data_IF_751557856106
#
_entry.id   IF_751557856106
#
_cell.length_a   1.000
_cell.length_b   1.000
_cell.length_c   1.000
_cell.angle_alpha   90.00
_cell.angle_beta   90.00
_cell.angle_gamma   90.00
#
_symmetry.space_group_name_H-M   'P 1'
#
loop_
_entity.id
_entity.type
_entity.pdbx_description
1 polymer ?
#
# COMPACT_ATOMS: atom_id res chain seq x y z
N UNK A 1 -22.20 -31.61 -23.63
CA UNK A 1 -21.49 -31.38 -22.15
C UNK A 1 -20.31 -30.68 -21.75
N UNK A 2 -19.99 -29.42 -21.85
CA UNK A 2 -18.65 -29.11 -21.64
C UNK A 2 -18.59 -28.04 -20.00
N UNK A 3 -17.85 -28.63 -19.69
CA UNK A 3 -17.70 -28.51 -17.94
C UNK A 3 -17.43 -26.83 -17.83
N UNK A 4 -18.63 -26.06 -17.34
CA UNK A 4 -18.35 -25.20 -17.64
C UNK A 4 -18.54 -25.14 -15.34
N UNK A 5 -16.81 -25.18 -15.19
CA UNK A 5 -16.26 -24.89 -14.04
C UNK A 5 -16.09 -23.28 -13.83
N UNK A 6 -17.04 -22.50 -14.80
CA UNK A 6 -16.94 -21.28 -14.72
C UNK A 6 -16.73 -21.30 -12.97
N UNK A 7 -15.69 -21.17 -12.09
CA UNK A 7 -15.58 -20.13 -10.93
C UNK A 7 -16.60 -19.45 -10.62
N UNK A 8 -17.47 -19.64 -9.67
CA UNK A 8 -18.57 -19.09 -9.05
C UNK A 8 -17.92 -17.93 -8.52
N UNK A 9 -17.39 -16.98 -8.93
CA UNK A 9 -16.24 -16.32 -8.92
C UNK A 9 -17.77 -14.67 -9.45
N UNK A 10 -17.30 -13.36 -8.47
CA UNK A 10 -17.70 -11.97 -9.13
C UNK A 10 -17.83 -11.33 -10.26
N UNK A 11 -16.91 -12.36 -11.48
CA UNK A 11 -17.07 -12.07 -12.76
C UNK A 11 -17.74 -12.89 -13.71
N UNK A 12 -18.66 -13.55 -13.17
CA UNK A 12 -19.05 -15.07 -13.89
C UNK A 12 -20.26 -13.70 -14.78
N UNK A 13 -20.00 -14.35 -16.24
CA UNK A 13 -21.09 -13.63 -17.60
C UNK A 13 -22.38 -13.22 -16.85
N UNK A 14 -22.91 -13.97 -15.67
CA UNK A 14 -24.36 -13.79 -15.35
C UNK A 14 -24.29 -13.04 -14.08
N UNK A 15 -23.58 -13.03 -13.35
CA UNK A 15 -23.63 -12.05 -11.92
C UNK A 15 -24.01 -10.72 -12.84
N UNK A 16 -23.09 -9.91 -13.33
CA UNK A 16 -23.27 -8.33 -14.05
C UNK A 16 -24.37 -8.37 -14.62
N UNK A 17 -25.15 -8.94 -15.50
CA UNK A 17 -26.26 -8.62 -15.98
C UNK A 17 -27.50 -8.40 -15.20
N UNK A 18 -27.54 -9.82 -14.08
CA UNK A 18 -28.08 -9.22 -12.74
C UNK A 18 -28.27 -8.18 -11.77
N UNK A 19 -26.79 -7.73 -11.96
CA UNK A 19 -26.76 -6.16 -11.02
C UNK A 19 -27.83 -5.13 -11.36
N UNK A 20 -27.08 -5.52 -12.91
CA UNK A 20 -27.92 -4.34 -13.44
C UNK A 20 -29.17 -4.29 -13.63
N UNK A 21 -29.80 -5.27 -13.63
CA UNK A 21 -31.36 -4.97 -13.42
C UNK A 21 -31.92 -4.22 -12.35
N UNK A 22 -31.06 -4.11 -11.06
CA UNK A 22 -31.68 -3.83 -9.86
C UNK A 22 -31.28 -2.56 -9.82
N UNK A 23 -30.79 -1.86 -10.92
CA UNK A 23 -30.30 -0.61 -10.83
C UNK A 23 -30.95 0.14 -10.60
N UNK A 24 -32.25 0.46 -11.33
CA UNK A 24 -33.61 1.34 -11.30
C UNK A 24 -34.35 1.30 -9.63
N UNK A 25 -34.29 0.32 -8.88
CA UNK A 25 -34.40 -0.37 -7.42
C UNK A 25 -33.24 0.95 -6.59
N UNK A 26 -32.24 0.43 -6.77
CA UNK A 26 -31.43 0.83 -6.61
C UNK A 26 -31.30 2.74 -5.80
N UNK A 27 -31.42 2.97 -7.43
CA UNK A 27 -31.97 3.98 -7.26
C UNK A 27 -32.93 4.92 -6.32
N UNK A 28 -34.17 4.31 -6.35
CA UNK A 28 -35.30 4.56 -5.78
C UNK A 28 -35.22 4.39 -4.37
N UNK A 29 -34.74 3.47 -4.05
CA UNK A 29 -34.36 3.48 -2.56
C UNK A 29 -32.85 4.50 -2.22
N UNK A 30 -31.99 4.92 -3.13
CA UNK A 30 -31.05 5.85 -2.49
C UNK A 30 -32.01 7.52 -2.35
N UNK A 31 -32.74 7.56 -3.32
CA UNK A 31 -33.77 9.07 -2.92
C UNK A 31 -34.84 8.73 -1.62
N UNK A 32 -34.78 7.20 -1.35
CA UNK A 32 -35.52 7.54 -0.16
C UNK A 32 -35.13 7.27 1.23
N UNK A 33 -33.69 7.15 0.78
CA UNK A 33 -32.53 7.16 2.12
C UNK A 33 -33.16 5.44 2.41
N UNK A 34 -33.52 4.65 1.94
CA UNK A 34 -33.95 2.84 2.38
C UNK A 34 -32.89 1.97 1.84
N UNK A 35 -31.66 2.32 2.06
CA UNK A 35 -30.55 1.52 1.22
C UNK A 35 -30.50 0.35 2.43
N UNK A 36 -30.19 0.34 3.31
CA UNK A 36 -30.31 -0.79 4.20
C UNK A 36 -31.21 -2.25 4.04
N UNK A 37 -33.00 -1.63 3.53
CA UNK A 37 -33.77 -2.90 3.15
C UNK A 37 -33.13 -3.09 1.79
N UNK A 38 -32.55 -2.17 0.74
CA UNK A 38 -31.98 -2.80 -0.74
C UNK A 38 -31.15 -3.49 -0.25
N UNK A 39 -30.01 -3.56 0.29
CA UNK A 39 -28.78 -4.21 0.73
C UNK A 39 -29.25 -5.43 1.26
N UNK A 40 -30.21 -5.57 1.80
CA UNK A 40 -31.17 -7.19 2.43
C UNK A 40 -31.54 -7.96 1.69
N UNK A 41 -32.16 -7.31 0.94
CA UNK A 41 -33.18 -7.67 -0.23
C UNK A 41 -32.03 -8.28 -1.88
N UNK A 42 -31.12 -7.37 -1.96
CA UNK A 42 -30.28 -7.96 -2.96
C UNK A 42 -29.45 -9.15 -2.64
N UNK A 43 -29.05 -9.10 -0.95
CA UNK A 43 -28.28 -10.54 -0.36
C UNK A 43 -29.01 -11.85 -0.84
N UNK A 44 -30.09 -11.57 -0.11
CA UNK A 44 -31.31 -12.74 -0.21
C UNK A 44 -31.27 -13.07 -1.63
N UNK A 45 -31.51 -12.57 -3.08
CA UNK A 45 -31.35 -12.97 -4.05
C UNK A 45 -30.73 -12.97 -4.84
N UNK A 46 -29.27 -12.79 -4.49
CA UNK A 46 -27.58 -13.01 -4.89
C UNK A 46 -27.96 -14.04 -4.57
N UNK A 47 -27.73 -14.67 -2.78
CA UNK A 47 -27.83 -16.13 -2.69
C UNK A 47 -28.49 -17.09 -3.50
N UNK A 48 -30.01 -16.73 -3.22
CA UNK A 48 -30.94 -17.53 -3.66
C UNK A 48 -30.56 -17.94 -5.43
N UNK A 49 -29.62 -17.27 -6.32
CA UNK A 49 -29.32 -17.60 -7.81
C UNK A 49 -27.92 -17.86 -8.06
N UNK A 50 -27.19 -17.65 -6.43
CA UNK A 50 -25.62 -17.94 -7.19
C UNK A 50 -25.09 -18.46 -5.90
N UNK A 51 -25.67 -18.50 -4.67
CA UNK A 51 -24.99 -19.49 -4.07
C UNK A 51 -24.66 -18.63 -2.52
N UNK A 52 -24.36 -19.45 -1.52
CA UNK A 52 -23.35 -18.24 -0.31
C UNK A 52 -21.81 -18.35 -0.71
N UNK A 53 -21.19 -18.70 -1.99
CA UNK A 53 -19.91 -19.01 -2.47
C UNK A 53 -19.34 -17.67 -2.01
N UNK A 54 -19.85 -16.30 -2.23
CA UNK A 54 -19.28 -14.99 -2.51
C UNK A 54 -19.25 -14.35 -1.08
N UNK A 55 -20.24 -15.19 -0.07
CA UNK A 55 -20.42 -14.67 1.47
C UNK A 55 -19.76 -15.36 2.48
N UNK A 56 -19.55 -16.53 1.92
CA UNK A 56 -18.57 -17.53 2.90
C UNK A 56 -17.05 -16.91 2.98
N UNK A 57 -16.42 -16.11 2.40
CA UNK A 57 -15.30 -15.74 2.50
C UNK A 57 -15.43 -14.25 3.25
N UNK A 58 -14.89 -14.74 5.15
CA UNK A 58 -14.74 -13.76 5.59
C UNK A 58 -13.84 -13.06 5.77
N UNK A 59 -13.97 -11.25 5.20
CA UNK A 59 -13.43 -10.57 5.57
C UNK A 59 -12.54 -9.96 6.46
N UNK A 60 -11.78 -9.79 6.54
CA UNK A 60 -10.97 -9.04 7.96
C UNK A 60 -11.69 -8.14 8.28
N UNK A 61 -12.60 -7.69 8.19
CA UNK A 61 -13.40 -6.63 8.90
C UNK A 61 -14.54 -7.66 8.71
N UNK A 62 -15.91 -7.26 9.86
CA UNK A 62 -17.10 -8.06 10.29
C UNK A 62 -18.23 -7.79 9.12
N UNK A 63 -17.93 -7.15 7.71
CA UNK A 63 -18.59 -7.50 6.69
C UNK A 63 -17.96 -8.22 5.88
N UNK A 64 -19.14 -8.86 5.37
CA UNK A 64 -19.21 -10.30 4.54
C UNK A 64 -18.23 -9.79 3.17
N UNK A 65 -17.28 -9.95 2.55
CA UNK A 65 -16.83 -9.94 1.24
C UNK A 65 -17.50 -10.03 0.18
N UNK A 66 -18.93 -10.16 0.03
CA UNK A 66 -19.75 -10.17 -0.67
C UNK A 66 -20.45 -8.77 -0.76
N UNK A 67 -20.91 -8.77 0.47
CA UNK A 67 -21.74 -7.50 0.71
C UNK A 67 -20.84 -6.37 0.36
N UNK A 68 -19.46 -6.40 0.46
CA UNK A 68 -18.70 -4.94 -0.03
C UNK A 68 -18.59 -4.88 -1.49
N UNK A 69 -18.68 -6.19 -2.15
CA UNK A 69 -18.19 -5.86 -3.50
C UNK A 69 -19.54 -5.44 -4.26
N UNK A 70 -20.93 -6.09 -3.79
CA UNK A 70 -22.01 -5.27 -4.36
C UNK A 70 -22.48 -4.06 -3.98
N UNK A 71 -21.86 -3.56 -2.88
CA UNK A 71 -21.84 -2.40 -2.95
C UNK A 71 -21.07 -1.04 -3.40
N UNK A 72 -19.88 -1.49 -3.91
CA UNK A 72 -18.53 -0.91 -4.73
C UNK A 72 -19.62 -1.26 -6.27
N UNK A 73 -19.82 -2.34 -6.67
CA UNK A 73 -20.66 -2.46 -7.89
C UNK A 73 -21.52 -1.19 -8.17
N UNK A 74 -22.72 -1.11 -7.18
CA UNK A 74 -23.72 0.00 -7.29
C UNK A 74 -23.13 1.51 -7.25
N UNK A 75 -22.72 1.63 -6.14
CA UNK A 75 -21.31 3.18 -5.99
C UNK A 75 -20.63 3.30 -7.49
N UNK A 76 -20.19 2.76 -7.99
CA UNK A 76 -19.98 2.94 -9.67
C UNK A 76 -20.36 2.97 -10.65
N UNK A 77 -21.86 1.59 -10.61
CA UNK A 77 -23.05 2.19 -11.48
C UNK A 77 -23.81 3.65 -11.28
N UNK A 78 -24.07 3.98 -9.91
CA UNK A 78 -24.46 5.17 -9.92
C UNK A 78 -23.44 6.52 -10.73
N UNK A 79 -21.95 6.37 -10.27
CA UNK A 79 -21.34 7.35 -10.94
C UNK A 79 -21.25 7.00 -12.62
N UNK A 80 -21.67 6.28 -13.06
CA UNK A 80 -21.91 6.30 -14.45
C UNK A 80 -22.86 6.60 -15.64
N UNK A 81 -23.81 7.19 -14.48
CA UNK A 81 -24.97 8.06 -15.32
C UNK A 81 -24.90 9.46 -15.09
N UNK A 82 -23.56 10.13 -14.07
CA UNK A 82 -23.11 11.11 -13.90
C UNK A 82 -21.95 11.94 -14.57
N UNK A 83 -21.55 10.73 -15.80
CA UNK A 83 -20.30 10.85 -16.66
C UNK A 83 -20.53 11.97 -17.78
N UNK A 84 -21.14 12.81 -17.62
CA UNK A 84 -21.23 14.08 -17.90
C UNK A 84 -20.52 15.38 -17.40
N UNK A 85 -19.10 15.16 -16.98
CA UNK A 85 -18.06 15.92 -16.67
C UNK A 85 -17.40 14.84 -16.64
N UNK A 86 -16.18 15.30 -17.55
CA UNK A 86 -14.59 15.22 -17.46
C UNK A 86 -14.73 16.71 -16.19
N UNK A 87 -14.82 16.03 -15.04
CA UNK A 87 -13.66 16.78 -13.88
C UNK A 87 -12.45 15.66 -14.10
N UNK A 88 -11.79 16.13 -14.42
CA UNK A 88 -10.14 15.21 -14.50
C UNK A 88 -10.47 14.56 -12.94
N UNK A 89 -10.56 13.85 -12.52
CA UNK A 89 -10.08 13.05 -11.02
C UNK A 89 -8.89 13.73 -10.81
N UNK A 90 -8.84 14.73 -10.07
CA UNK A 90 -7.38 15.04 -9.25
C UNK A 90 -7.30 13.81 -8.31
N UNK A 91 -6.43 13.08 -8.83
CA UNK A 91 -5.31 12.54 -8.17
C UNK A 91 -4.94 13.66 -7.62
N UNK A 92 -4.90 13.23 -5.90
CA UNK A 92 -4.55 14.50 -5.51
C UNK A 92 -2.75 14.67 -5.92
N UNK A 93 -2.77 15.51 -6.37
CA UNK A 93 -1.61 16.14 -7.19
C UNK A 93 -0.69 16.25 -5.51
N UNK A 94 0.00 15.16 -5.71
CA UNK A 94 0.65 14.72 -4.07
C UNK A 94 1.43 16.29 -3.74
N UNK A 95 0.85 16.81 -3.07
CA UNK A 95 1.34 18.36 -2.89
C UNK A 95 3.04 18.42 -2.13
N UNK A 96 4.11 18.19 -3.61
CA UNK A 96 5.34 18.08 -2.71
C UNK A 96 5.12 19.81 -2.06
N UNK A 97 4.43 20.45 -1.75
CA UNK A 97 4.67 22.02 -1.48
C UNK A 97 4.91 22.31 -0.24
N UNK A 98 5.24 20.26 0.56
CA UNK A 98 6.07 20.42 1.51
C UNK A 98 6.99 19.24 1.75
N UNK A 99 8.49 19.71 1.05
CA UNK A 99 9.36 19.00 1.05
C UNK A 99 9.48 18.94 2.43
N UNK A 100 9.86 17.58 3.00
CA UNK A 100 10.24 17.13 4.71
C UNK A 100 11.75 17.36 4.75
N UNK A 101 12.42 17.68 5.40
CA UNK A 101 13.52 17.50 6.07
C UNK A 101 14.52 16.20 6.34
N UNK A 102 15.47 15.74 5.81
CA UNK A 102 15.82 14.51 5.79
C UNK A 102 16.16 14.31 7.30
N UNK A 103 15.85 12.63 7.54
CA UNK A 103 16.32 12.31 9.33
C UNK A 103 17.33 12.85 9.33
N UNK A 104 17.57 12.46 11.00
CA UNK A 104 18.97 12.85 11.24
C UNK A 104 19.79 11.54 11.27
N UNK A 105 19.45 10.55 10.74
CA UNK A 105 20.15 9.05 10.70
C UNK A 105 20.58 9.23 8.77
N UNK A 106 19.52 9.79 8.24
CA UNK A 106 20.01 9.74 7.02
C UNK A 106 20.71 11.39 6.11
N UNK A 107 20.78 12.30 7.33
CA UNK A 107 22.15 13.09 6.78
C UNK A 107 23.17 12.41 7.86
N UNK A 108 23.68 11.76 8.55
CA UNK A 108 24.82 11.02 8.87
C UNK A 108 25.06 10.27 8.31
N UNK A 109 24.13 9.48 7.73
CA UNK A 109 24.78 8.51 6.81
C UNK A 109 25.40 9.61 5.50
N UNK A 110 24.95 10.74 5.03
CA UNK A 110 25.07 11.25 3.87
C UNK A 110 26.48 11.89 4.45
N UNK A 111 26.90 12.35 5.59
CA UNK A 111 28.42 12.66 6.36
C UNK A 111 29.09 11.93 6.05
N UNK A 112 28.96 11.30 6.62
CA UNK A 112 30.08 9.88 7.45
C UNK A 112 29.40 8.67 6.78
N UNK A 113 29.16 8.39 5.66
CA UNK A 113 29.07 7.02 4.53
C UNK A 113 30.38 6.41 4.64
N UNK A 114 30.85 7.36 3.55
CA UNK A 114 32.48 7.00 3.14
C UNK A 114 32.96 6.66 3.35
N UNK A 115 32.96 7.37 4.87
CA UNK A 115 34.20 7.67 5.37
C UNK A 115 34.04 6.83 6.92
N UNK A 116 33.16 6.45 7.46
CA UNK A 116 33.46 5.63 8.87
C UNK A 116 32.28 4.36 8.22
N UNK A 117 31.07 4.07 7.15
CA UNK A 117 30.43 2.92 7.27
C UNK A 117 31.34 2.17 6.80
N UNK A 118 31.37 2.92 5.22
CA UNK A 118 31.65 1.86 3.80
C UNK A 118 33.04 1.30 4.19
N UNK A 119 33.86 1.42 5.05
CA UNK A 119 34.82 0.89 4.79
C UNK A 119 34.93 -0.75 5.76
N UNK A 120 33.63 -0.82 6.46
CA UNK A 120 33.64 -1.90 7.59
C UNK A 120 32.54 -2.53 7.03
N UNK A 121 31.75 -1.78 6.02
CA UNK A 121 29.87 -2.30 5.89
C UNK A 121 30.06 -3.91 4.94
N UNK A 122 31.27 -3.97 4.56
CA UNK A 122 31.49 -5.36 3.52
C UNK A 122 31.87 -6.63 4.26
N UNK A 123 32.80 -6.28 5.38
CA UNK A 123 33.43 -7.12 6.34
C UNK A 123 32.33 -7.57 7.43
N UNK A 124 31.32 -6.61 7.58
CA UNK A 124 30.70 -6.70 9.13
C UNK A 124 29.69 -7.56 8.44
N UNK A 125 28.79 -7.46 7.09
CA UNK A 125 27.87 -7.98 6.58
C UNK A 125 28.27 -9.60 6.65
N UNK A 126 29.60 -9.15 6.00
CA UNK A 126 29.94 -11.06 5.57
C UNK A 126 29.84 -11.78 6.76
N UNK A 127 30.36 -11.16 8.13
CA UNK A 127 30.44 -11.50 9.08
C UNK A 127 29.28 -12.41 9.73
N UNK A 128 28.02 -11.26 9.53
CA UNK A 128 27.14 -11.19 10.02
C UNK A 128 26.25 -12.41 9.07
N UNK A 129 26.37 -12.90 7.32
CA UNK A 129 26.24 -13.57 7.00
C UNK A 129 26.34 -14.78 7.17
N UNK A 130 27.88 -15.42 7.71
CA UNK A 130 28.25 -16.20 8.44
C UNK A 130 27.81 -16.69 9.79
N UNK A 131 27.44 -16.00 10.54
CA UNK A 131 27.02 -16.25 11.79
C UNK A 131 25.75 -16.83 11.82
N UNK A 132 24.33 -15.85 10.84
CA UNK A 132 23.33 -16.01 10.76
C UNK A 132 23.09 -17.80 10.13
N UNK A 133 24.07 -17.79 9.05
CA UNK A 133 24.31 -19.45 8.43
C UNK A 133 24.45 -20.37 9.38
N UNK A 134 25.68 -20.30 10.22
CA UNK A 134 25.47 -21.22 11.05
C UNK A 134 24.60 -21.45 12.41
N UNK A 135 23.86 -20.68 12.25
CA UNK A 135 22.59 -20.53 13.36
C UNK A 135 21.37 -21.32 12.50
N UNK A 136 21.17 -21.64 10.78
CA UNK A 136 20.40 -21.69 10.19
C UNK A 136 19.00 -20.49 10.00
N UNK A 137 19.60 -19.29 10.41
CA UNK A 137 18.67 -18.21 10.66
C UNK A 137 18.30 -16.94 9.20
N UNK A 138 17.40 -16.91 8.89
CA UNK A 138 17.25 -15.86 7.72
C UNK A 138 18.14 -14.96 7.61
N UNK A 139 18.90 -14.74 6.38
CA UNK A 139 19.67 -13.47 6.35
C UNK A 139 19.15 -12.24 5.76
N UNK A 140 19.26 -11.16 6.89
CA UNK A 140 19.01 -9.89 5.92
C UNK A 140 19.35 -9.29 4.91
N UNK A 141 18.46 -8.68 3.84
CA UNK A 141 19.00 -8.06 2.82
C UNK A 141 20.67 -6.79 3.47
N UNK A 142 21.37 -7.10 2.40
CA UNK A 142 22.45 -5.83 2.64
C UNK A 142 21.92 -4.27 3.31
N UNK A 143 20.94 -3.78 2.36
CA UNK A 143 20.64 -3.02 2.83
C UNK A 143 19.63 -2.69 3.54
N UNK A 144 19.15 -3.38 3.96
CA UNK A 144 18.60 -3.39 5.66
C UNK A 144 19.16 -3.27 7.01
N UNK A 145 20.20 -4.43 6.96
CA UNK A 145 22.15 -4.47 7.59
C UNK A 145 22.39 -3.35 7.51
N UNK A 146 22.76 -2.45 6.44
CA UNK A 146 23.19 -0.82 6.07
C UNK A 146 22.74 -0.35 6.89
N UNK A 147 21.02 0.05 6.83
CA UNK A 147 20.26 1.11 7.93
C UNK A 147 20.23 0.63 9.24
N UNK A 148 20.55 -0.47 9.62
CA UNK A 148 20.71 -0.69 11.12
C UNK A 148 21.74 -0.70 11.66
N UNK A 149 22.52 -0.76 10.49
CA UNK A 149 24.38 -0.38 11.23
C UNK A 149 24.67 1.36 11.27
N UNK A 150 24.20 1.85 10.15
CA UNK A 150 24.00 3.24 10.04
C UNK A 150 23.11 3.94 11.45
N UNK A 151 22.39 3.24 11.71
CA UNK A 151 21.34 3.74 13.05
C UNK A 151 21.99 3.55 13.90
N UNK A 152 22.99 2.67 14.76
CA UNK A 152 23.90 1.95 15.74
C UNK A 152 24.85 2.91 15.94
N UNK A 153 25.52 3.52 14.63
CA UNK A 153 26.47 4.24 14.51
C UNK A 153 26.38 5.89 14.99
N UNK A 154 25.05 6.03 14.46
CA UNK A 154 24.18 7.65 14.76
C UNK A 154 24.02 7.44 16.11
N UNK A 155 23.79 6.74 17.27
CA UNK A 155 23.17 6.50 18.44
C UNK A 155 24.50 6.55 19.27
N UNK A 156 25.72 5.95 18.80
CA UNK A 156 26.95 5.98 19.44
C UNK A 156 27.80 7.12 19.24
N UNK A 157 27.65 8.01 18.16
CA UNK A 157 28.20 9.11 18.18
C UNK A 157 27.94 10.16 19.49
N UNK A 158 29.24 11.28 19.78
CA UNK A 158 29.21 12.27 20.53
C UNK A 158 27.77 13.32 20.14
N UNK A 159 27.64 14.27 21.17
CA UNK A 159 26.87 14.95 20.69
C UNK A 159 26.85 16.28 19.89
N UNK A 160 28.55 16.46 19.80
CA UNK A 160 29.29 17.52 18.82
C UNK A 160 28.74 16.84 17.11
N UNK A 161 28.86 15.69 17.11
CA UNK A 161 28.72 14.79 15.76
C UNK A 161 27.12 15.32 15.01
N UNK A 162 26.25 14.83 17.02
CA UNK A 162 24.97 14.74 16.22
C UNK A 162 24.47 16.73 16.18
N UNK A 163 25.55 17.21 16.51
CA UNK A 163 25.05 18.86 16.00
C UNK A 163 25.61 19.18 14.64
N UNK A 164 26.39 18.75 14.49
CA UNK A 164 26.92 18.66 12.93
C UNK A 164 25.71 18.30 12.02
N UNK A 165 25.58 17.18 12.07
CA UNK A 165 24.10 16.19 11.65
C UNK A 165 23.05 17.21 11.62
N UNK A 166 22.78 17.47 12.81
CA UNK A 166 21.61 18.75 12.90
C UNK A 166 21.50 19.81 11.74
N UNK A 167 22.57 20.44 12.07
CA UNK A 167 23.50 21.68 11.43
C UNK A 167 23.21 21.35 9.70
N UNK A 168 23.69 19.88 9.01
CA UNK A 168 23.43 19.70 7.87
C UNK A 168 22.14 19.51 7.53
N UNK A 169 21.61 18.74 8.66
CA UNK A 169 20.06 18.47 8.25
C UNK A 169 18.71 19.85 7.59
N UNK A 170 19.54 21.19 8.63
CA UNK A 170 19.34 22.50 8.34
C UNK A 170 19.75 22.68 7.23
N UNK A 171 20.41 22.64 6.83
CA UNK A 171 21.41 23.31 5.62
C UNK A 171 21.34 23.12 4.38
N UNK A 172 20.77 21.40 4.18
CA UNK A 172 20.39 20.54 2.80
C UNK A 172 19.38 21.32 2.53
N UNK A 173 19.73 21.86 1.05
CA UNK A 173 18.39 22.28 0.45
C UNK A 173 17.86 20.99 -0.32
N UNK A 174 16.58 21.24 -0.66
CA UNK A 174 15.75 19.85 -1.02
C UNK A 174 15.78 19.52 -1.94
N UNK A 175 16.39 18.78 -2.65
CA UNK A 175 16.81 18.48 -4.10
C UNK A 175 18.26 17.13 -4.64
N UNK A 176 18.94 16.86 -3.26
CA UNK A 176 20.00 16.00 -3.23
C UNK A 176 20.03 14.52 -3.18
N UNK A 177 18.15 14.25 -2.60
CA UNK A 177 17.89 12.92 -2.09
C UNK A 177 17.44 12.08 -2.83
N UNK A 178 17.17 12.72 -4.12
CA UNK A 178 16.39 12.01 -5.50
C UNK A 178 17.61 11.31 -6.17
N UNK A 179 18.81 11.86 -6.23
CA UNK A 179 19.88 11.27 -7.36
C UNK A 179 20.36 10.33 -6.08
N UNK A 180 20.58 10.40 -5.06
CA UNK A 180 21.38 8.94 -3.98
C UNK A 180 20.70 7.43 -4.10
N UNK A 181 19.30 7.99 -4.13
CA UNK A 181 18.64 6.81 -4.06
C UNK A 181 18.18 6.11 -5.12
N UNK A 182 18.43 6.73 -6.55
CA UNK A 182 18.57 6.54 -7.63
C UNK A 182 20.00 5.81 -7.94
N UNK A 183 21.00 6.18 -7.48
CA UNK A 183 22.54 5.68 -7.15
C UNK A 183 22.42 4.59 -6.53
N UNK A 184 21.87 4.73 -5.87
CA UNK A 184 21.88 3.34 -4.44
C UNK A 184 21.21 1.69 -5.68
N UNK A 185 20.26 2.29 -5.90
CA UNK A 185 19.68 1.39 -6.68
C UNK A 185 20.40 0.68 -8.09
N UNK A 186 21.12 1.41 -8.48
CA UNK A 186 22.02 1.04 -9.97
C UNK A 186 22.90 0.35 -9.34
N UNK A 187 23.81 0.71 -8.49
CA UNK A 187 24.72 -0.58 -7.88
C UNK A 187 24.27 -1.71 -7.21
#
# INVERSE_FOLDING_TARGET
>A
MTDADETLGWNASLARPFLESFESMYLQHQKNETLDEFWTMITEKWKAKFGNALFERESHHKNPAGLKKIKIFFRNLSKRVNSSATKPGSRPEFSLTARKKLQSTQAYSKLYYASKIKPTLEADYNAYREKQRAKGEPVMRKFVFMNDMVKKSYLKETDEVKAEVEAYRLQAKDGEISEYLEQLQKE
#
